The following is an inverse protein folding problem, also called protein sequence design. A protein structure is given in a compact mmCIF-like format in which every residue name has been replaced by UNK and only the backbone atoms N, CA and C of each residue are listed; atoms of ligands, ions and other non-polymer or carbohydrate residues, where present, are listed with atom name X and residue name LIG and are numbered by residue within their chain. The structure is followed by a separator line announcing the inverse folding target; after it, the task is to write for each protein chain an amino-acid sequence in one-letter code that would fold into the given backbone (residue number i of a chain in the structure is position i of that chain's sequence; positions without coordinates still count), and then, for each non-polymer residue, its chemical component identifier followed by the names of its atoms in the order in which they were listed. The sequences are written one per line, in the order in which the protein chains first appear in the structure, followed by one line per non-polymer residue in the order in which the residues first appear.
data_IF_806007515270
#
_entry.id   IF_806007515270
#
_cell.length_a   1.000
_cell.length_b   1.000
_cell.length_c   1.000
_cell.angle_alpha   90.00
_cell.angle_beta   90.00
_cell.angle_gamma   90.00
#
_symmetry.space_group_name_H-M   'P 1'
#
loop_
_entity.id
_entity.type
_entity.pdbx_description
1 polymer ?
#
# COMPACT_ATOMS: atom_id res chain seq x y z
N UNK A 1 -5.71 19.06 9.89
CA UNK A 1 -5.91 17.90 10.44
C UNK A 1 -4.34 18.04 11.29
N UNK A 2 -4.69 17.52 12.96
CA UNK A 2 -3.18 17.95 13.78
C UNK A 2 -1.75 17.53 13.21
N UNK A 3 -1.81 16.72 12.54
CA UNK A 3 -0.16 17.01 12.36
C UNK A 3 -0.02 17.62 11.02
N UNK A 4 -0.76 18.19 10.51
CA UNK A 4 -0.36 20.07 9.50
C UNK A 4 0.12 20.84 10.23
N UNK A 5 -0.45 20.91 11.79
CA UNK A 5 -0.70 21.86 12.43
C UNK A 5 1.27 21.79 13.34
N UNK A 6 1.23 20.58 13.67
CA UNK A 6 2.84 20.11 14.32
C UNK A 6 3.60 21.09 13.05
N UNK A 7 3.74 20.30 11.83
CA UNK A 7 4.03 21.07 10.88
C UNK A 7 4.97 22.48 10.78
N UNK A 8 3.41 23.15 10.54
CA UNK A 8 3.33 24.44 10.57
C UNK A 8 4.07 25.22 11.69
N UNK A 9 4.27 24.40 12.88
CA UNK A 9 5.06 24.74 14.30
C UNK A 9 6.41 24.19 13.96
N UNK A 10 6.57 23.19 13.43
CA UNK A 10 8.08 22.55 13.34
C UNK A 10 8.96 23.67 12.20
N UNK A 11 8.40 24.80 11.88
CA UNK A 11 9.09 25.92 10.88
C UNK A 11 10.06 26.67 12.15
N UNK A 12 9.54 26.30 13.46
CA UNK A 12 10.25 27.10 14.25
C UNK A 12 11.37 26.36 14.76
N UNK A 13 12.95 26.86 14.76
CA UNK A 13 13.82 25.62 14.76
C UNK A 13 14.53 25.10 16.15
N UNK A 14 13.53 25.68 16.90
CA UNK A 14 13.63 25.38 18.63
C UNK A 14 12.86 23.94 18.60
N UNK A 15 11.66 23.75 18.46
CA UNK A 15 10.83 22.84 18.31
C UNK A 15 10.58 21.82 17.16
N UNK A 16 11.81 21.78 16.38
CA UNK A 16 11.82 21.01 15.22
C UNK A 16 11.79 19.41 15.39
N UNK A 17 12.88 19.23 15.68
CA UNK A 17 12.44 17.07 16.30
C UNK A 17 11.35 16.92 16.90
N UNK A 18 10.79 18.15 17.90
CA UNK A 18 9.93 17.41 19.04
C UNK A 18 8.49 17.25 18.03
N UNK A 19 8.36 18.04 17.16
CA UNK A 19 7.01 18.33 16.41
C UNK A 19 7.49 17.48 15.02
N UNK A 20 8.46 17.18 14.55
CA UNK A 20 8.32 16.07 13.40
C UNK A 20 7.73 15.08 14.04
N UNK A 21 8.46 14.09 15.51
CA UNK A 21 7.80 13.21 15.71
C UNK A 21 6.66 13.21 16.02
N UNK A 22 6.52 14.39 16.73
CA UNK A 22 4.73 14.30 16.79
C UNK A 22 3.52 14.32 15.56
N UNK A 23 4.39 14.76 14.58
CA UNK A 23 3.87 14.69 12.99
C UNK A 23 3.56 13.51 12.91
N UNK A 24 4.92 12.67 12.55
CA UNK A 24 4.48 11.20 12.37
C UNK A 24 3.90 9.83 13.47
N UNK A 25 3.55 10.62 14.45
CA UNK A 25 3.09 10.09 15.29
C UNK A 25 1.43 10.24 15.22
N UNK A 26 1.16 11.61 15.01
CA UNK A 26 -0.03 11.71 14.49
C UNK A 26 -0.97 11.24 13.11
N UNK A 27 0.39 11.81 12.17
CA UNK A 27 -0.11 10.72 11.09
C UNK A 27 -0.45 9.24 11.00
N UNK A 28 0.67 8.93 11.78
CA UNK A 28 0.27 7.04 12.33
C UNK A 28 -0.84 6.40 12.71
N UNK A 29 -1.76 7.92 13.85
CA UNK A 29 -2.67 7.83 14.33
C UNK A 29 -4.10 8.10 13.42
N UNK A 30 -3.96 8.91 12.48
CA UNK A 30 -4.74 9.20 11.71
C UNK A 30 -5.08 7.87 10.79
N UNK A 31 -4.06 7.14 10.42
CA UNK A 31 -3.95 5.86 9.03
C UNK A 31 -4.50 5.15 10.11
N UNK A 32 -4.68 4.51 11.39
CA UNK A 32 -5.46 3.44 12.74
C UNK A 32 -6.73 3.92 12.75
N UNK A 33 -7.24 5.13 13.02
CA UNK A 33 -8.80 5.90 13.46
C UNK A 33 -9.29 5.60 11.88
N UNK A 34 -8.81 5.89 10.77
CA UNK A 34 -9.47 5.47 9.66
C UNK A 34 -10.00 4.12 8.92
N UNK A 35 -9.02 3.62 9.24
CA UNK A 35 -9.34 2.27 9.09
C UNK A 35 -10.24 1.51 10.05
N UNK A 36 -9.93 1.59 11.48
CA UNK A 36 -10.78 1.57 12.78
C UNK A 36 -11.95 1.49 12.79
N UNK A 37 -11.89 3.20 11.57
CA UNK A 37 -13.38 3.57 11.58
C UNK A 37 -14.54 2.44 10.82
N UNK A 38 -14.08 2.09 9.91
CA UNK A 38 -14.57 0.71 8.52
C UNK A 38 -14.88 -0.15 9.92
N UNK A 39 -14.13 -0.45 10.12
CA UNK A 39 -14.42 -2.20 11.82
C UNK A 39 -15.67 -1.52 12.67
N UNK A 40 -15.45 -0.25 13.32
CA UNK A 40 -16.20 -0.37 14.08
C UNK A 40 -18.05 -0.07 13.08
N UNK A 41 -18.10 1.01 12.20
CA UNK A 41 -19.19 0.60 11.80
C UNK A 41 -19.48 -0.55 11.22
N UNK A 42 -18.62 -2.19 10.81
CA UNK A 42 -19.05 -2.96 10.34
C UNK A 42 -19.38 -3.65 11.77
N UNK A 43 -19.29 -3.69 12.73
CA UNK A 43 -19.47 -4.31 14.29
C UNK A 43 -20.33 -3.57 14.65
N UNK A 44 -20.93 -2.45 14.55
CA UNK A 44 -22.01 -2.08 15.24
C UNK A 44 -23.35 -1.74 14.02
N UNK A 45 -23.06 -1.47 13.20
CA UNK A 45 -24.12 -1.71 11.79
C UNK A 45 -24.69 -2.80 11.32
N UNK A 46 -25.59 -3.16 10.76
CA UNK A 46 -26.20 -4.46 10.76
C UNK A 46 -25.95 -4.93 9.48
N UNK A 47 -25.57 -4.22 8.29
CA UNK A 47 -24.95 -4.14 6.93
C UNK A 47 -23.66 -3.37 6.94
N UNK A 48 -23.32 -3.67 6.11
CA UNK A 48 -21.73 -2.95 5.41
C UNK A 48 -22.22 -2.53 4.24
N UNK A 49 -21.29 -1.78 3.45
CA UNK A 49 -21.05 -1.18 2.02
C UNK A 49 -19.44 -1.38 1.79
N UNK A 50 -18.89 -1.89 3.04
CA UNK A 50 -17.38 -2.45 2.59
C UNK A 50 -17.21 -3.62 1.94
N UNK A 51 -17.00 -4.14 0.85
CA UNK A 51 -16.40 -5.56 0.55
C UNK A 51 -15.13 -6.24 1.58
N UNK A 52 -16.12 -7.69 2.10
CA UNK A 52 -15.11 -8.56 2.43
C UNK A 52 -13.64 -8.45 2.92
N UNK A 53 -12.82 -8.23 1.44
CA UNK A 53 -11.87 -8.18 0.85
C UNK A 53 -10.98 -6.51 1.63
N UNK A 54 -11.82 -5.51 1.66
CA UNK A 54 -11.43 -4.24 2.50
C UNK A 54 -11.56 -4.15 3.94
N UNK A 55 -13.00 -5.18 4.39
CA UNK A 55 -12.24 -5.47 5.94
C UNK A 55 -11.41 -6.35 6.76
N UNK A 56 -11.12 -7.21 5.46
CA UNK A 56 -9.69 -8.24 5.86
C UNK A 56 -8.51 -7.47 5.51
N UNK A 57 -8.44 -6.37 4.47
CA UNK A 57 -7.13 -5.99 4.74
C UNK A 57 -6.77 -4.86 5.72
N UNK A 58 -8.09 -4.16 6.10
CA UNK A 58 -8.00 -3.22 6.96
C UNK A 58 -7.70 -3.77 8.32
N UNK A 59 -8.36 -5.24 8.73
CA UNK A 59 -8.33 -6.06 9.69
C UNK A 59 -7.02 -6.50 10.31
N UNK A 60 -5.90 -7.01 9.16
CA UNK A 60 -5.01 -6.79 8.83
C UNK A 60 -4.00 -6.26 8.97
N UNK A 61 -3.96 -5.29 8.30
CA UNK A 61 -3.21 -3.89 8.91
C UNK A 61 -2.76 -3.52 10.24
N UNK A 62 -4.53 -3.16 10.50
CA UNK A 62 -4.31 -2.57 12.28
C UNK A 62 -4.31 -4.21 13.07
N UNK A 63 -4.21 -5.48 12.39
CA UNK A 63 -3.53 -6.06 13.95
C UNK A 63 -2.51 -5.87 13.59
N UNK A 64 -1.52 -5.98 12.50
CA UNK A 64 0.56 -5.69 12.24
C UNK A 64 0.45 -4.56 13.17
N UNK A 65 -0.16 -3.50 12.91
CA UNK A 65 -0.01 -2.24 13.24
C UNK A 65 0.19 -2.29 15.21
N UNK A 66 -1.05 -2.92 15.55
CA UNK A 66 -1.67 -3.12 17.36
C UNK A 66 -0.71 -4.13 18.10
N UNK A 67 0.57 -4.77 17.21
CA UNK A 67 1.25 -5.43 17.81
C UNK A 67 2.03 -4.86 19.13
N UNK A 68 2.52 -3.64 18.74
CA UNK A 68 3.47 -2.70 19.21
C UNK A 68 2.78 -1.91 20.14
N UNK A 69 2.06 -1.17 20.11
CA UNK A 69 0.89 -0.56 21.09
C UNK A 69 -0.45 -0.29 20.27
N UNK A 70 -1.11 -0.14 21.34
CA UNK A 70 -2.59 0.06 21.12
C UNK A 70 -3.28 1.26 21.59
N UNK A 71 -3.72 2.16 20.44
CA UNK A 71 -4.25 3.55 21.11
C UNK A 71 -5.48 3.34 21.69
N UNK A 72 -6.02 4.83 22.28
CA UNK A 72 -7.03 4.39 22.78
C UNK A 72 -8.29 4.56 21.96
N UNK A 73 -9.09 4.03 22.14
CA UNK A 73 -10.68 3.70 21.61
C UNK A 73 -10.71 2.70 20.21
N UNK A 74 -9.45 2.10 20.00
CA UNK A 74 -9.01 1.00 19.04
C UNK A 74 -9.87 -0.06 19.74
N UNK A 75 -10.58 -1.16 19.68
CA UNK A 75 -10.44 -2.19 20.46
C UNK A 75 -10.30 -3.47 19.27
N UNK A 76 -9.41 -3.85 20.26
CA UNK A 76 -8.32 -5.11 19.90
C UNK A 76 -9.99 -6.39 19.23
N UNK A 77 -10.37 -6.40 20.27
CA UNK A 77 -11.35 -7.76 19.86
C UNK A 77 -12.51 -7.29 18.65
N UNK A 78 -12.87 -6.47 18.18
CA UNK A 78 -13.85 -5.86 17.01
C UNK A 78 -12.84 -5.86 15.85
N UNK A 79 -11.31 -5.69 15.71
CA UNK A 79 -10.46 -6.05 14.98
C UNK A 79 -10.16 -7.37 14.85
N UNK A 80 -9.85 -8.06 15.48
CA UNK A 80 -10.06 -9.52 15.37
C UNK A 80 -11.20 -10.37 15.51
N UNK A 81 -12.21 -9.75 15.91
CA UNK A 81 -13.24 -10.29 15.58
C UNK A 81 -14.01 -10.54 14.05
N UNK A 82 -13.73 -9.19 13.14
CA UNK A 82 -13.63 -8.71 11.79
C UNK A 82 -12.79 -9.75 11.52
N UNK A 83 -11.26 -9.81 11.34
CA UNK A 83 -10.54 -10.87 10.74
C UNK A 83 -10.71 -11.94 10.69
N UNK A 84 -11.34 -12.44 12.00
CA UNK A 84 -11.42 -13.76 11.96
C UNK A 84 -12.75 -14.18 11.29
N UNK A 85 -13.95 -13.65 11.37
CA UNK A 85 -15.06 -13.51 10.03
C UNK A 85 -14.73 -13.55 8.78
N UNK A 86 -14.06 -12.23 8.30
CA UNK A 86 -13.65 -12.55 6.87
C UNK A 86 -12.14 -12.96 6.17
N UNK A 87 -11.19 -13.57 7.22
CA UNK A 87 -10.56 -14.83 6.54
C UNK A 87 -10.60 -16.27 6.67
N UNK A 88 -11.88 -16.39 7.68
CA UNK A 88 -12.91 -17.50 7.49
C UNK A 88 -14.05 -17.51 6.21
N UNK A 89 -14.64 -16.37 5.83
CA UNK A 89 -15.38 -16.01 4.57
C UNK A 89 -14.63 -16.46 3.68
N UNK A 90 -12.96 -15.84 3.53
CA UNK A 90 -12.41 -15.75 2.46
C UNK A 90 -11.05 -16.75 1.81
N UNK A 91 -11.59 -17.96 2.73
CA UNK A 91 -10.92 -18.81 2.45
C UNK A 91 -9.52 -18.62 3.52
N UNK A 92 -9.07 -18.03 3.94
CA UNK A 92 -7.77 -17.82 5.02
C UNK A 92 -8.05 -18.50 6.43
N UNK A 93 -8.54 -19.64 5.80
CA UNK A 93 -8.64 -20.69 7.55
C UNK A 93 -7.27 -20.66 8.17
N UNK A 94 -6.13 -21.03 8.39
CA UNK A 94 -5.13 -21.26 9.34
C UNK A 94 -5.02 -19.64 9.83
N UNK A 95 -5.37 -18.23 8.98
CA UNK A 95 -5.44 -16.85 9.78
C UNK A 95 -6.70 -16.74 10.97
N UNK A 96 -7.87 -17.49 10.11
CA UNK A 96 -8.80 -17.25 11.00
C UNK A 96 -9.19 -18.03 12.23
N UNK A 97 -8.29 -18.96 12.48
CA UNK A 97 -7.75 -20.31 13.54
C UNK A 97 -6.67 -19.07 14.44
N UNK A 98 -5.97 -18.48 14.15
CA UNK A 98 -5.01 -17.43 15.04
C UNK A 98 -5.77 -16.46 15.69
N UNK A 99 -6.77 -15.90 14.96
CA UNK A 99 -7.42 -14.63 15.27
C UNK A 99 -8.16 -15.23 16.53
N UNK A 100 -9.07 -16.40 15.89
CA UNK A 100 -10.07 -17.07 17.25
C UNK A 100 -9.29 -17.54 18.31
N UNK A 101 -7.94 -17.95 18.36
CA UNK A 101 -7.14 -18.49 19.55
C UNK A 101 -6.37 -17.04 20.43
N UNK A 102 -6.43 -15.78 19.55
CA UNK A 102 -6.32 -14.67 19.95
C UNK A 102 -7.21 -14.42 20.38
N UNK A 103 -8.48 -14.45 20.49
CA UNK A 103 -9.89 -13.96 21.13
C UNK A 103 -9.61 -14.47 22.50
N UNK A 104 -9.55 -15.24 22.35
CA UNK A 104 -9.79 -16.37 24.03
C UNK A 104 -9.19 -15.67 25.03
N UNK A 105 -8.19 -15.18 24.80
CA UNK A 105 -7.13 -14.70 25.64
C UNK A 105 -7.56 -12.72 25.97
N UNK A 106 -8.58 -12.80 25.11
CA UNK A 106 -9.14 -11.16 25.80
C UNK A 106 -10.30 -11.13 26.39
N UNK A 107 -10.96 -9.67 26.80
CA UNK A 107 -12.26 -9.99 27.15
C UNK A 107 -13.28 -9.62 26.30
N UNK A 108 -14.07 -11.03 25.89
CA UNK A 108 -14.99 -10.29 25.11
C UNK A 108 -16.41 -10.09 25.59
N UNK A 109 -16.71 -9.05 25.10
CA UNK A 109 -18.33 -8.20 25.51
C UNK A 109 -19.72 -9.30 24.85
N UNK A 110 -20.21 -9.71 25.51
CA UNK A 110 -21.34 -10.79 25.59
C UNK A 110 -22.10 -10.86 24.56
N UNK A 111 -22.55 -10.05 23.35
CA UNK A 111 -22.86 -9.83 22.52
C UNK A 111 -21.90 -10.73 21.28
N UNK A 112 -20.64 -10.21 21.67
CA UNK A 112 -19.98 -11.24 20.47
C UNK A 112 -19.68 -12.96 20.99
N UNK A 113 -19.88 -12.86 22.30
CA UNK A 113 -19.42 -14.41 23.06
C UNK A 113 -19.80 -15.71 22.09
N UNK A 114 -21.40 -15.61 21.59
CA UNK A 114 -22.11 -16.95 21.16
C UNK A 114 -21.40 -16.73 19.41
N UNK A 115 -21.12 -15.86 19.02
CA UNK A 115 -20.92 -15.67 17.23
C UNK A 115 -19.21 -16.31 17.58
N UNK A 116 -18.61 -15.69 18.50
CA UNK A 116 -17.12 -16.30 18.62
C UNK A 116 -16.84 -17.25 19.10
N UNK A 117 -17.48 -17.87 19.78
CA UNK A 117 -17.90 -19.62 19.91
C UNK A 117 -17.62 -20.52 18.93
N UNK A 118 -18.92 -20.10 18.61
CA UNK A 118 -19.42 -20.70 17.32
C UNK A 118 -18.28 -20.95 16.14
N UNK A 119 -17.92 -19.73 15.88
CA UNK A 119 -16.79 -19.40 14.59
C UNK A 119 -15.84 -20.24 15.66
N UNK A 120 -15.35 -20.50 16.75
CA UNK A 120 -14.12 -21.24 17.16
C UNK A 120 -14.77 -22.67 16.87
N UNK A 121 -15.70 -22.91 17.04
CA UNK A 121 -15.77 -24.65 17.12
C UNK A 121 -16.18 -25.29 15.33
N UNK A 122 -16.66 -24.03 14.46
CA UNK A 122 -16.59 -24.51 13.04
C UNK A 122 -15.69 -24.64 11.83
N UNK A 123 -14.50 -23.39 12.78
CA UNK A 123 -13.00 -23.12 11.96
C UNK A 123 -12.28 -24.95 12.05
N UNK A 124 -12.13 -25.07 13.27
CA UNK A 124 -12.13 -26.76 13.30
C UNK A 124 -12.21 -27.44 12.28
N UNK A 125 -13.18 -27.32 11.41
CA UNK A 125 -13.66 -28.40 10.47
C UNK A 125 -13.36 -28.12 9.51
N UNK A 126 -12.37 -26.74 9.05
CA UNK A 126 -11.94 -26.11 7.69
C UNK A 126 -10.50 -26.85 7.52
N UNK A 127 -9.78 -26.55 6.36
CA UNK A 127 -8.73 -26.98 6.12
C UNK A 127 -7.34 -26.34 6.54
N UNK A 128 -6.28 -26.56 7.28
CA UNK A 128 -4.97 -25.48 7.76
C UNK A 128 -4.56 -25.05 6.53
N UNK A 129 -5.30 -24.50 5.70
CA UNK A 129 -3.99 -23.74 4.73
C UNK A 129 -5.04 -22.19 4.44
N UNK A 130 -4.13 -21.41 4.22
CA UNK A 130 -4.71 -20.13 3.62
C UNK A 130 -5.23 -20.13 2.32
N UNK A 131 -5.91 -19.42 1.50
CA UNK A 131 -5.86 -19.00 0.15
C UNK A 131 -4.95 -18.49 -0.38
N UNK A 132 -4.17 -18.69 -1.36
CA UNK A 132 -3.17 -18.06 -2.07
C UNK A 132 -3.69 -16.60 -2.50
N UNK A 133 -4.36 -16.40 -2.74
CA UNK A 133 -5.08 -15.09 -3.74
C UNK A 133 -5.19 -13.84 -2.74
N UNK A 134 -4.40 -14.29 -0.91
CA UNK A 134 -5.03 -13.35 -0.04
C UNK A 134 -3.83 -12.67 -0.07
N UNK A 135 -2.39 -13.46 -0.40
CA UNK A 135 -1.05 -13.44 0.10
C UNK A 135 -0.16 -12.23 -0.71
N UNK A 136 -0.16 -10.88 -0.04
CA UNK A 136 0.36 -9.89 -0.59
C UNK A 136 1.75 -10.22 -0.81
N UNK A 137 1.76 -9.58 -2.06
CA UNK A 137 3.34 -9.35 -3.23
C UNK A 137 3.76 -8.18 -2.17
N UNK A 138 4.91 -8.30 -2.49
CA UNK A 138 6.30 -7.60 -2.42
C UNK A 138 6.51 -6.85 -3.71
N UNK A 139 6.26 -5.63 -4.12
CA UNK A 139 6.64 -5.04 -5.62
C UNK A 139 8.16 -4.72 -5.69
N UNK A 140 8.98 -4.81 -4.59
CA UNK A 140 10.52 -4.30 -4.65
C UNK A 140 10.81 -5.82 -5.22
N UNK A 141 11.07 -6.94 -3.85
CA UNK A 141 11.57 -8.18 -4.44
C UNK A 141 10.91 -9.28 -4.49
N UNK A 142 9.79 -9.34 -5.35
CA UNK A 142 8.45 -9.95 -5.91
C UNK A 142 8.05 -11.62 -4.69
N UNK A 143 8.60 -10.92 -3.50
CA UNK A 143 8.42 -12.38 -2.55
C UNK A 143 6.67 -12.36 -2.11
N UNK A 144 6.12 -13.11 -1.70
CA UNK A 144 4.86 -13.61 -1.40
C UNK A 144 5.11 -13.54 0.33
N UNK A 145 4.31 -12.69 1.05
CA UNK A 145 4.89 -12.27 2.47
C UNK A 145 3.40 -12.81 3.12
N UNK A 146 3.86 -13.60 4.35
CA UNK A 146 2.79 -14.52 5.04
C UNK A 146 1.80 -13.39 5.55
N UNK A 147 0.57 -13.76 5.74
CA UNK A 147 -0.82 -12.88 6.17
C UNK A 147 -0.39 -12.16 7.35
N UNK A 148 0.20 -13.26 8.37
CA UNK A 148 1.08 -13.15 9.71
C UNK A 148 2.14 -12.20 9.51
N UNK A 149 2.46 -10.68 9.89
CA UNK A 149 3.54 -10.70 9.87
C UNK A 149 4.43 -9.90 11.49
N UNK A 150 5.09 -10.61 12.19
CA UNK A 150 5.46 -10.05 13.79
C UNK A 150 7.09 -8.85 13.22
N UNK A 151 7.09 -8.44 12.09
CA UNK A 151 7.49 -7.50 11.99
C UNK A 151 6.38 -6.10 11.10
N UNK A 152 5.54 -6.31 11.46
CA UNK A 152 4.30 -4.95 11.34
C UNK A 152 3.91 -5.04 9.24
N UNK A 153 3.82 -4.24 9.09
CA UNK A 153 3.67 -3.89 7.99
C UNK A 153 4.57 -3.53 6.62
N UNK A 154 5.45 -4.59 6.82
CA UNK A 154 6.83 -4.57 6.31
C UNK A 154 6.82 -5.87 4.94
N UNK A 155 7.90 -6.15 4.24
CA UNK A 155 7.71 -7.35 3.03
C UNK A 155 8.91 -7.80 4.53
N UNK A 156 8.82 -9.27 4.71
CA UNK A 156 9.70 -10.15 5.46
C UNK A 156 10.84 -10.59 4.90
N UNK A 157 11.31 -10.19 3.59
CA UNK A 157 12.64 -10.50 2.58
C UNK A 157 13.20 -8.79 2.64
N UNK A 158 12.93 -7.74 2.04
CA UNK A 158 13.42 -6.61 2.39
C UNK A 158 12.88 -5.26 2.86
N UNK A 159 12.21 -6.31 3.87
CA UNK A 159 11.66 -4.93 5.04
C UNK A 159 11.29 -3.49 3.90
N UNK A 160 10.97 -4.02 3.15
CA UNK A 160 10.35 -2.39 2.67
C UNK A 160 8.75 -2.54 3.40
N UNK A 161 8.81 -1.04 3.69
CA UNK A 161 7.14 -0.86 4.09
C UNK A 161 6.28 -1.20 3.08
N UNK A 162 5.07 -1.84 3.16
CA UNK A 162 3.72 -1.74 2.21
C UNK A 162 3.19 0.01 2.34
N UNK A 163 3.04 0.31 1.41
CA UNK A 163 2.10 1.40 1.00
C UNK A 163 0.70 0.48 0.63
N UNK A 164 -0.17 1.61 1.11
CA UNK A 164 -1.60 0.69 1.15
C UNK A 164 -2.06 1.91 0.32
N UNK A 165 -3.49 1.13 -0.32
CA UNK A 165 -4.54 2.25 -0.71
C UNK A 165 -5.86 2.53 0.80
N UNK A 166 -5.61 3.87 0.51
CA UNK A 166 -6.58 4.43 1.51
C UNK A 166 -7.89 3.85 1.24
N UNK A 167 -8.41 3.35 0.42
CA UNK A 167 -9.73 2.89 0.42
C UNK A 167 -9.98 1.58 0.41
N UNK A 168 -9.27 0.40 0.03
CA UNK A 168 -9.19 -1.10 0.01
C UNK A 168 -8.44 -1.62 1.40
N UNK A 169 -7.59 -0.79 1.52
CA UNK A 169 -6.18 -1.14 2.63
C UNK A 169 -5.37 -2.45 1.53
N UNK A 170 -5.41 -2.36 0.24
CA UNK A 170 -4.42 -3.36 -0.94
C UNK A 170 -3.20 -2.35 -0.93
N UNK A 171 -2.03 -3.66 -1.30
CA UNK A 171 -0.82 -3.11 -1.37
C UNK A 171 -0.52 -2.90 -2.46
N UNK A 172 -0.13 -1.34 -2.29
CA UNK A 172 0.00 -0.81 -3.55
C UNK A 172 1.40 -1.40 -4.81
N UNK A 173 1.35 -0.87 -6.00
CA UNK A 173 2.20 -1.33 -6.60
C UNK A 173 3.31 -0.24 -6.83
N UNK A 174 4.20 0.31 -5.37
CA UNK A 174 4.63 1.74 -5.24
C UNK A 174 5.93 1.53 -4.44
N UNK A 175 6.68 2.01 -5.14
CA UNK A 175 8.22 1.38 -4.49
C UNK A 175 8.32 3.31 -3.86
N UNK A 176 8.78 3.06 -2.43
CA UNK A 176 9.67 4.50 -2.40
C UNK A 176 11.63 4.59 -2.83
N UNK A 177 11.41 5.74 -3.65
CA UNK A 177 13.39 5.96 -3.67
C UNK A 177 13.45 7.54 -3.33
N UNK A 178 14.51 7.57 -2.95
CA UNK A 178 15.55 8.66 -2.57
C UNK A 178 16.48 8.97 -3.54
N UNK A 179 16.55 10.53 -3.16
CA UNK A 179 17.61 10.48 -4.56
C UNK A 179 18.84 10.93 -3.98
N UNK A 180 19.95 10.51 -4.92
CA UNK A 180 21.07 10.63 -4.38
C UNK A 180 21.77 11.86 -4.52
N UNK A 181 23.02 11.97 -3.20
CA UNK A 181 23.55 13.37 -2.79
C UNK A 181 23.91 13.89 -3.75
N UNK A 182 23.17 15.48 -3.68
CA UNK A 182 23.50 16.78 -4.65
C UNK A 182 21.91 16.95 -5.81
N UNK A 183 21.52 16.06 -5.80
CA UNK A 183 20.24 16.43 -6.47
C UNK A 183 18.80 17.29 -5.34
N UNK A 184 18.92 18.38 -6.37
CA UNK A 184 17.36 19.38 -5.60
C UNK A 184 16.02 18.31 -5.99
N UNK A 185 15.66 18.77 -4.97
CA UNK A 185 13.99 18.29 -5.18
C UNK A 185 13.27 19.05 -6.71
N UNK A 186 13.54 19.93 -6.70
CA UNK A 186 13.36 20.90 -8.05
C UNK A 186 14.34 20.48 -9.44
N UNK A 187 15.37 20.33 -9.11
CA UNK A 187 16.25 19.40 -9.94
C UNK A 187 15.73 17.97 -10.56
N UNK A 188 15.55 17.72 -9.74
CA UNK A 188 14.79 15.60 -9.28
C UNK A 188 13.29 15.68 -10.17
N UNK A 189 12.47 16.67 -10.22
CA UNK A 189 11.39 16.79 -10.84
C UNK A 189 11.66 17.65 -12.53
N UNK A 190 12.83 18.52 -12.66
CA UNK A 190 12.95 18.63 -14.19
C UNK A 190 13.52 17.66 -15.23
N UNK A 191 14.22 16.52 -14.43
CA UNK A 191 14.48 15.54 -15.22
C UNK A 191 13.81 14.82 -15.18
N UNK A 192 12.45 14.23 -14.21
CA UNK A 192 11.33 13.55 -14.71
C UNK A 192 10.55 13.78 -15.59
N UNK A 193 10.53 15.83 -15.52
CA UNK A 193 9.65 16.03 -16.78
C UNK A 193 10.19 16.28 -17.96
N UNK A 194 11.67 16.07 -18.07
CA UNK A 194 12.01 15.47 -19.19
C UNK A 194 12.22 14.35 -19.85
N UNK A 195 10.54 13.77 -20.20
CA UNK A 195 10.19 12.66 -20.84
C UNK A 195 11.44 12.68 -22.08
N UNK A 196 11.74 11.32 -22.14
CA UNK A 196 12.77 10.77 -22.87
C UNK A 196 11.88 10.47 -24.05
N UNK A 197 12.07 10.30 -25.44
CA UNK A 197 11.15 10.12 -26.36
C UNK A 197 11.38 8.44 -26.29
N UNK A 198 10.08 7.87 -26.28
CA UNK A 198 10.07 6.36 -26.03
C UNK A 198 10.35 5.89 -27.49
N UNK A 199 11.54 5.11 -27.64
CA UNK A 199 12.16 4.05 -28.59
C UNK A 199 11.13 3.37 -29.60
N UNK A 200 10.33 3.80 -30.47
CA UNK A 200 9.42 3.04 -31.21
C UNK A 200 9.88 1.72 -30.99
N UNK A 201 9.53 0.79 -30.80
CA UNK A 201 9.44 -0.72 -30.81
C UNK A 201 9.60 -0.40 -32.62
N UNK A 202 10.50 -0.94 -33.21
CA UNK A 202 10.49 -1.10 -34.50
C UNK A 202 10.18 -2.91 -34.49
N UNK A 203 8.29 -3.47 -34.56
CA UNK A 203 7.46 -4.04 -34.75
C UNK A 203 8.81 -4.39 -36.22
N UNK A 204 9.61 -5.68 -35.74
CA UNK A 204 10.31 -6.54 -36.99
C UNK A 204 9.72 -7.45 -37.20
N UNK A 205 8.66 -7.31 -38.24
CA UNK A 205 7.65 -8.81 -38.50
C UNK A 205 8.47 -9.63 -40.06
N UNK A 206 9.06 -10.43 -39.68
CA UNK A 206 10.06 -11.49 -40.81
C UNK A 206 9.36 -12.10 -41.39
N UNK A 207 8.95 -11.86 -42.46
CA UNK A 207 7.96 -12.87 -43.60
C UNK A 207 9.30 -13.64 -44.52
N UNK A 208 9.21 -14.79 -43.70
CA UNK A 208 10.18 -16.00 -45.14
C UNK A 208 9.08 -16.34 -45.95
N UNK A 209 9.15 -16.04 -47.13
CA UNK A 209 8.63 -16.85 -47.93
C UNK A 209 9.44 -18.17 -48.91
N UNK A 210 9.10 -19.17 -48.81
CA UNK A 210 9.63 -20.24 -49.30
C UNK A 210 8.55 -20.56 -50.33
N UNK A 211 9.38 -20.88 -51.36
CA UNK A 211 8.51 -21.15 -52.89
C UNK A 211 6.98 -22.04 -53.25
N UNK A 212 6.60 -22.65 -51.55
CA UNK A 212 5.31 -23.51 -51.74
C UNK A 212 4.53 -23.39 -50.54
N UNK A 213 5.07 -22.88 -49.67
CA UNK A 213 4.73 -22.12 -48.13
C UNK A 213 4.70 -20.83 -47.55
N UNK A 214 3.55 -20.46 -47.36
CA UNK A 214 3.85 -19.07 -46.55
C UNK A 214 3.99 -19.39 -44.33
N UNK A 215 4.72 -19.42 -44.19
CA UNK A 215 4.80 -19.42 -42.81
C UNK A 215 5.34 -18.31 -42.01
N UNK A 216 3.85 -17.86 -41.10
CA UNK A 216 4.27 -17.16 -39.99
C UNK A 216 4.92 -17.50 -39.41
N UNK A 217 5.91 -17.19 -39.21
CA UNK A 217 6.41 -17.10 -37.98
C UNK A 217 6.22 -16.07 -36.66
N UNK A 218 6.06 -16.11 -35.67
CA UNK A 218 5.52 -15.06 -34.37
C UNK A 218 6.80 -15.48 -33.75
N UNK A 219 7.95 -15.09 -33.65
CA UNK A 219 8.73 -15.12 -32.83
C UNK A 219 8.48 -14.67 -31.61
N UNK A 220 7.39 -15.16 -30.78
CA UNK A 220 7.19 -14.83 -29.52
C UNK A 220 8.55 -15.11 -28.79
N UNK A 221 9.44 -14.62 -29.15
CA UNK A 221 10.77 -13.89 -27.96
C UNK A 221 9.25 -12.94 -27.29
N UNK A 222 9.36 -14.50 -25.95
CA UNK A 222 9.21 -14.10 -24.70
C UNK A 222 9.57 -13.06 -24.33
N UNK A 223 8.86 -11.81 -24.59
CA UNK A 223 8.98 -10.62 -24.04
C UNK A 223 9.35 -10.30 -22.48
N UNK A 224 10.39 -10.56 -22.70
CA UNK A 224 11.06 -10.73 -21.20
C UNK A 224 10.53 -8.96 -20.51
N UNK A 225 9.54 -8.96 -19.63
CA UNK A 225 8.62 -8.35 -19.17
C UNK A 225 9.49 -7.63 -17.94
N UNK A 226 10.46 -6.94 -18.39
CA UNK A 226 11.85 -6.28 -17.40
C UNK A 226 12.98 -6.37 -17.49
N UNK A 227 13.97 -6.82 -18.26
CA UNK A 227 15.04 -6.85 -18.62
C UNK A 227 15.97 -5.86 -19.18
N UNK A 228 15.77 -4.49 -18.97
CA UNK A 228 16.73 -3.02 -18.70
C UNK A 228 15.76 -2.14 -18.19
N UNK A 229 14.81 -2.42 -17.27
CA UNK A 229 14.87 -0.21 -17.00
C UNK A 229 16.10 -0.53 -15.38
N UNK A 230 16.47 1.07 -15.50
CA UNK A 230 17.74 0.84 -14.97
C UNK A 230 17.37 1.09 -13.32
N UNK A 231 15.99 1.51 -12.98
CA UNK A 231 15.96 1.06 -11.69
C UNK A 231 15.13 -0.20 -11.33
N UNK A 232 15.00 -1.12 -12.11
CA UNK A 232 14.00 -2.22 -11.78
C UNK A 232 15.60 -3.16 -11.59
N UNK A 233 16.56 -2.87 -12.26
CA UNK A 233 18.19 -3.23 -12.51
C UNK A 233 18.49 -3.24 -10.64
N UNK A 234 18.33 -2.07 -10.46
CA UNK A 234 18.57 -2.14 -8.72
C UNK A 234 17.59 -2.20 -7.82
N UNK A 235 16.42 -2.62 -8.05
CA UNK A 235 15.51 -3.29 -7.45
C UNK A 235 15.68 -4.65 -6.69
N UNK A 236 16.75 -5.68 -7.69
CA UNK A 236 17.09 -6.72 -7.96
C UNK A 236 18.55 -6.83 -6.92
N UNK A 237 19.92 -5.99 -7.12
CA UNK A 237 20.65 -6.23 -6.66
C UNK A 237 20.38 -5.98 -4.89
N UNK A 238 19.38 -6.09 -4.03
CA UNK A 238 19.61 -5.75 -2.75
C UNK A 238 18.42 -6.93 -1.51
N UNK A 239 18.58 -7.95 -2.68
CA UNK A 239 17.92 -8.76 -1.81
C UNK A 239 18.47 -9.93 -0.94
N UNK A 240 18.10 -9.56 0.32
CA UNK A 240 18.59 -10.73 1.35
C UNK A 240 19.28 -9.75 2.48
N UNK A 241 19.24 -8.34 3.30
CA UNK A 241 19.57 -7.75 4.20
C UNK A 241 18.53 -7.91 5.89
N UNK A 242 19.24 -8.11 6.51
CA UNK A 242 18.28 -7.84 8.08
C UNK A 242 17.64 -6.53 8.14
N UNK A 243 17.96 -5.68 7.45
CA UNK A 243 17.72 -4.35 7.48
C UNK A 243 17.47 -3.68 6.07
N UNK A 244 16.51 -2.30 6.61
CA UNK A 244 16.06 -2.20 5.13
C UNK A 244 16.60 -0.74 4.98
N UNK A 245 17.25 -1.58 3.34
CA UNK A 245 18.26 -0.88 2.83
C UNK A 245 17.05 0.19 1.77
N UNK A 246 17.21 1.65 2.14
CA UNK A 246 16.11 2.58 0.75
C UNK A 246 16.85 2.49 -0.51
N UNK A 247 16.41 2.41 -1.82
CA UNK A 247 16.27 2.62 -3.26
C UNK A 247 17.19 4.00 -3.43
N UNK A 248 18.41 3.71 -3.67
CA UNK A 248 18.86 5.24 -4.22
C UNK A 248 18.86 5.22 -5.69
N UNK A 249 18.24 6.80 -6.17
CA UNK A 249 18.26 6.60 -7.74
C UNK A 249 19.31 7.70 -8.16
N UNK A 250 20.27 8.01 -9.33
CA UNK A 250 20.80 8.58 -9.80
C UNK A 250 20.44 9.11 -11.05
N UNK A 251 20.44 10.53 -11.09
CA UNK A 251 20.57 11.46 -12.33
C UNK A 251 20.18 10.77 -13.81
N UNK A 252 20.24 9.46 -14.22
CA UNK A 252 21.03 9.03 -15.16
C UNK A 252 19.39 8.37 -15.45
N UNK A 253 18.97 7.70 -13.86
CA UNK A 253 17.68 6.81 -13.66
C UNK A 253 16.31 7.93 -13.75
N UNK A 254 16.48 8.78 -13.02
CA UNK A 254 15.62 9.87 -13.38
C UNK A 254 14.92 10.09 -14.22
N UNK A 255 15.74 10.56 -15.21
CA UNK A 255 15.62 10.39 -16.63
C UNK A 255 15.13 9.73 -17.32
N UNK A 256 15.36 8.38 -17.13
CA UNK A 256 14.58 7.02 -17.77
C UNK A 256 13.19 7.30 -17.28
N UNK A 257 13.14 7.62 -16.69
CA UNK A 257 11.39 7.49 -15.60
C UNK A 257 10.60 8.49 -16.52
N UNK A 258 9.50 7.96 -16.63
CA UNK A 258 7.92 8.54 -17.17
C UNK A 258 7.69 9.44 -15.45
N UNK A 259 6.92 10.57 -16.50
CA UNK A 259 6.20 11.47 -15.10
C UNK A 259 4.98 10.93 -14.52
N UNK A 260 4.25 9.91 -15.78
CA UNK A 260 3.53 8.81 -15.28
C UNK A 260 3.25 7.99 -13.88
N UNK A 261 4.60 7.50 -14.07
CA UNK A 261 4.80 6.72 -13.16
C UNK A 261 5.48 7.12 -11.67
N UNK A 262 5.40 8.32 -11.21
CA UNK A 262 6.48 8.99 -10.44
C UNK A 262 5.52 9.58 -9.57
N UNK A 263 4.97 9.53 -8.63
CA UNK A 263 4.46 9.97 -7.20
C UNK A 263 5.07 10.76 -6.74
N UNK A 264 4.94 12.14 -6.44
CA UNK A 264 5.80 13.08 -5.39
C UNK A 264 4.96 13.21 -4.25
N UNK A 265 5.24 12.91 -3.02
CA UNK A 265 4.82 13.79 -2.06
C UNK A 265 5.18 15.16 -1.77
N UNK A 266 4.55 16.22 -1.67
CA UNK A 266 5.38 17.53 -1.65
C UNK A 266 5.11 18.05 -0.60
N UNK A 267 5.50 17.96 0.77
CA UNK A 267 5.59 18.01 1.70
C UNK A 267 6.39 19.56 1.65
N UNK A 268 5.39 20.48 3.13
CA UNK A 268 5.93 21.76 3.07
C UNK A 268 7.04 21.68 4.00
N UNK A 269 8.11 22.64 3.70
CA UNK A 269 9.23 22.60 4.63
C UNK A 269 9.00 22.35 6.51
N UNK A 270 9.81 21.96 6.97
CA UNK A 270 10.80 21.63 7.12
C UNK A 270 10.83 19.86 6.48
N UNK A 271 9.93 19.27 5.97
CA UNK A 271 10.08 17.85 5.43
C UNK A 271 10.90 17.48 4.13
N UNK A 272 11.42 16.76 4.14
CA UNK A 272 12.04 16.60 2.36
C UNK A 272 10.63 15.90 1.68
N UNK A 273 10.78 16.05 0.45
CA UNK A 273 9.64 15.43 -0.37
C UNK A 273 10.46 14.14 -0.63
N UNK A 274 8.68 13.17 -0.72
CA UNK A 274 9.09 11.43 -0.46
C UNK A 274 8.48 10.56 -2.41
N UNK A 275 9.18 10.29 -2.90
CA UNK A 275 9.20 9.84 -4.16
C UNK A 275 8.85 8.60 -4.71
N UNK A 276 7.75 7.93 -5.02
CA UNK A 276 7.11 6.67 -5.34
C UNK A 276 7.13 6.44 -6.83
N UNK A 277 7.67 5.43 -6.74
CA UNK A 277 7.34 4.62 -8.70
C UNK A 277 6.57 3.56 -8.24
N UNK A 278 5.83 3.94 -9.53
CA UNK A 278 4.40 2.88 -9.65
C UNK A 278 5.06 1.58 -10.69
N UNK A 279 4.97 0.71 -10.11
CA UNK A 279 5.95 -0.88 -11.17
C UNK A 279 4.54 -1.57 -12.34
N UNK A 280 3.68 -0.96 -11.75
CA UNK A 280 2.56 -1.42 -12.80
C UNK A 280 1.68 -0.46 -13.20
N UNK A 281 2.07 0.04 -15.27
CA UNK A 281 1.12 1.14 -15.46
C UNK A 281 0.09 1.18 -15.89
N UNK A 282 -0.73 -0.06 -15.85
CA UNK A 282 -1.82 -0.54 -16.16
C UNK A 282 -2.66 -0.74 -14.92
N UNK A 283 -2.06 -0.44 -13.78
CA UNK A 283 -2.74 -0.21 -12.43
C UNK A 283 -2.91 1.07 -12.13
N UNK A 284 -3.69 2.18 -12.24
CA UNK A 284 -3.39 3.73 -12.34
C UNK A 284 -3.86 3.89 -10.77
N UNK A 285 -2.93 4.86 -10.52
CA UNK A 285 -2.78 4.99 -8.82
C UNK A 285 -2.48 6.54 -8.28
N UNK A 286 -3.87 7.14 -7.82
CA UNK A 286 -3.82 8.38 -7.81
C UNK A 286 -3.66 9.21 -6.14
N UNK A 287 -2.90 9.86 -6.40
CA UNK A 287 -2.41 10.54 -5.45
C UNK A 287 -3.76 11.85 -4.90
N UNK A 288 -4.49 12.19 -3.12
CA UNK A 288 -5.14 13.50 -3.15
C UNK A 288 -4.32 14.46 -2.72
N UNK A 289 -4.34 15.21 -3.66
CA UNK A 289 -3.42 16.69 -3.57
C UNK A 289 -3.32 17.25 -1.83
N UNK A 290 -4.26 16.89 -0.67
CA UNK A 290 -4.78 17.73 0.08
C UNK A 290 -4.03 16.94 1.46
N UNK A 291 -4.31 15.31 1.15
CA UNK A 291 -3.52 14.58 2.17
C UNK A 291 -2.35 13.82 1.96
N UNK A 292 -2.30 13.53 0.52
CA UNK A 292 -0.92 12.71 0.03
C UNK A 292 -1.45 11.26 0.61
N UNK A 293 -2.42 10.84 0.35
CA UNK A 293 -2.98 9.35 0.37
C UNK A 293 -3.33 8.96 -0.89
N UNK A 294 -2.46 7.46 -1.26
CA UNK A 294 -2.62 7.16 -2.52
C UNK A 294 -3.72 5.86 -2.60
N UNK A 295 -4.30 6.07 -3.35
CA UNK A 295 -5.71 5.17 -3.89
C UNK A 295 -5.34 4.56 -5.07
N UNK A 296 -6.06 3.36 -5.82
CA UNK A 296 -6.44 2.68 -6.57
C UNK A 296 -7.45 4.24 -7.62
N UNK A 297 -6.94 4.37 -8.55
CA UNK A 297 -7.56 5.70 -9.32
C UNK A 297 -8.82 5.16 -9.30
N UNK A 298 -9.56 4.11 -9.97
CA UNK A 298 -10.83 3.50 -9.92
C UNK A 298 -11.42 4.18 -9.16
N UNK A 299 -11.17 3.65 -7.52
CA UNK A 299 -11.67 3.69 -6.50
C UNK A 299 -12.12 5.39 -5.75
N UNK A 300 -10.68 5.72 -6.15
CA UNK A 300 -10.45 7.07 -5.82
C UNK A 300 -11.89 8.20 -6.44
N UNK A 301 -11.76 7.75 -7.96
CA UNK A 301 -12.98 8.99 -8.61
C UNK A 301 -14.64 8.11 -8.31
N UNK A 302 -14.31 6.58 -8.08
CA UNK A 302 -15.80 6.54 -7.77
C UNK A 302 -16.65 7.03 -6.30
N UNK A 303 -15.65 6.81 -5.57
CA UNK A 303 -15.67 7.11 -3.69
C UNK A 303 -15.93 9.53 -4.01
N UNK A 304 -15.14 9.90 -4.79
CA UNK A 304 -15.18 11.63 -5.03
C UNK A 304 -16.71 11.82 -5.81
N UNK A 305 -17.10 11.02 -6.79
CA UNK A 305 -18.36 10.97 -7.85
C UNK A 305 -19.43 10.77 -6.32
N UNK A 306 -19.28 9.52 -5.45
CA UNK A 306 -20.55 9.79 -4.43
C UNK A 306 -20.15 10.22 -3.46
N UNK A 307 -19.45 10.88 -3.08
CA UNK A 307 -19.22 11.75 -1.79
C UNK A 307 -19.28 13.10 -1.89
N UNK A 308 -18.27 13.47 -3.43
CA UNK A 308 -18.28 14.98 -3.66
C UNK A 308 -17.09 15.42 -2.50
N UNK A 309 -16.14 14.62 -2.11
CA UNK A 309 -15.06 14.90 -1.57
C UNK A 309 -13.88 13.54 -1.16
N UNK A 310 -12.55 13.65 -0.49
CA UNK A 310 -11.55 13.23 -0.16
C UNK A 310 -12.31 11.43 0.65
N UNK A 311 -11.76 10.81 0.42
CA UNK A 311 -12.86 9.42 1.35
C UNK A 311 -12.04 9.46 2.67
N UNK A 312 -10.39 9.61 2.84
CA UNK A 312 -9.94 9.74 3.32
C UNK A 312 -9.63 11.12 4.36
N UNK A 313 -9.97 12.58 3.81
CA UNK A 313 -9.66 13.67 4.53
C UNK A 313 -10.70 14.49 4.57
N UNK A 314 -11.74 13.69 3.75
CA UNK A 314 -13.08 14.32 3.84
C UNK A 314 -13.02 16.16 3.50
N UNK A 315 -11.52 16.66 2.61
CA UNK A 315 -11.99 18.07 2.09
C UNK A 315 -12.74 17.55 0.41
N UNK A 316 -13.65 18.84 -0.01
CA UNK A 316 -14.11 18.86 -1.06
C UNK A 316 -13.25 19.31 -1.88
N UNK A 317 -13.35 18.83 -3.16
CA UNK A 317 -12.22 18.71 -4.54
C UNK A 317 -12.72 20.35 -5.16
N UNK A 318 -13.90 21.16 -5.26
CA UNK A 318 -13.42 22.70 -5.62
C UNK A 318 -12.75 23.54 -4.39
N UNK A 319 -12.54 23.00 -3.33
CA UNK A 319 -11.89 23.83 -2.59
C UNK A 319 -9.82 23.42 -2.41
N UNK A 320 -9.60 24.46 -3.96
CA UNK A 320 -7.82 24.15 -4.00
C UNK A 320 -7.58 24.94 -3.22
N UNK A 321 -8.27 25.29 -1.84
CA UNK A 321 -6.85 26.32 -1.14
C UNK A 321 -5.57 24.83 -0.22
N UNK A 322 -4.53 25.84 0.24
CA UNK A 322 -3.69 25.03 0.42
C UNK A 322 -4.10 24.68 1.77
#
# INVERSE_FOLDING_TARGET
MLSMQCLDIAQDPAQKDAMLSKFHHFQHLAELYHGYHAIQRYTEEPFSFHLPETLFNISRFLLHSLTKDTPLGISKVNTLFTLAKQSKALGAYKLARHAYDKLQGLQIPSRFQKSIELGSLTIRSKPFHDSEELVPLCYRCSTNNPLLNNLGNVCINCRQPFVFSASSYEVLHLVEFYLEEGITDEEAVSLIDLEAPRHKRENKWQEITSNNSQTLRLDETVDSMGDDDPFTAKLSFEQGGSEFVPVVVSRSVLRSMSRRDVLIKRWPPPLQWQYFRSLLPDASITMCPSCFQMFHSEDYELLVLQHTCCPYCRRRIDDPSP
#
